data_IF_006455292912
#
_entry.id   IF_006455292912
#
_cell.length_a   1.000
_cell.length_b   1.000
_cell.length_c   1.000
_cell.angle_alpha   90.00
_cell.angle_beta   90.00
_cell.angle_gamma   90.00
#
_symmetry.space_group_name_H-M   'P 1'
#
loop_
_entity.id
_entity.type
_entity.pdbx_description
1 polymer ?
#
# COMPACT_ATOMS: atom_id res chain seq x y z
N UNK A 1 17.31 11.66 11.91
CA UNK A 1 16.47 10.21 12.44
C UNK A 1 16.08 9.32 10.80
N UNK A 2 17.02 8.15 11.18
CA UNK A 2 16.38 7.29 10.34
C UNK A 2 15.35 6.55 10.89
N UNK A 3 14.23 6.13 9.86
CA UNK A 3 12.99 5.37 9.48
C UNK A 3 13.12 4.56 8.66
N UNK A 4 12.23 3.24 8.95
CA UNK A 4 12.38 2.24 7.93
C UNK A 4 10.90 2.72 7.06
N UNK A 5 10.96 2.70 5.80
CA UNK A 5 9.75 2.59 5.22
C UNK A 5 8.31 2.04 5.84
N UNK A 6 7.08 1.93 5.24
CA UNK A 6 5.79 1.87 6.07
C UNK A 6 5.79 0.20 5.52
N UNK A 7 5.67 -0.98 6.09
CA UNK A 7 5.13 -1.89 5.67
C UNK A 7 3.63 -2.11 4.55
N UNK A 8 4.26 -2.44 3.45
CA UNK A 8 3.26 -3.12 2.70
C UNK A 8 2.78 -4.43 2.43
N UNK A 9 1.72 -4.68 2.86
CA UNK A 9 0.91 -5.87 2.62
C UNK A 9 0.12 -6.18 1.20
N UNK A 10 0.83 -6.88 0.56
CA UNK A 10 -0.70 -7.13 -1.12
C UNK A 10 -1.38 -8.02 -0.50
N UNK A 11 -2.88 -7.13 -1.47
CA UNK A 11 -3.74 -8.18 -1.87
C UNK A 11 -4.30 -7.67 -3.06
N UNK A 12 -5.43 -8.90 -3.38
CA UNK A 12 -5.97 -8.72 -4.72
C UNK A 12 -6.96 -7.59 -4.79
N UNK A 13 -7.25 -7.20 -6.01
CA UNK A 13 -8.54 -5.93 -5.67
C UNK A 13 -9.05 -6.50 -7.39
N UNK A 14 -10.69 -6.22 -7.04
CA UNK A 14 -11.92 -6.59 -8.65
C UNK A 14 -11.92 -7.90 -7.94
N UNK A 15 -11.91 -8.67 -9.25
CA UNK A 15 -12.55 -10.10 -9.37
C UNK A 15 -12.42 -11.19 -8.48
N UNK A 16 -10.79 -10.67 -8.39
CA UNK A 16 -9.99 -11.99 -7.19
C UNK A 16 -10.35 -11.57 -5.83
N UNK A 17 -11.67 -10.32 -5.43
CA UNK A 17 -11.45 -10.10 -3.73
C UNK A 17 -13.16 -9.99 -4.10
N UNK A 18 -13.96 -11.14 -4.37
CA UNK A 18 -15.15 -10.82 -3.95
C UNK A 18 -15.73 -12.58 -3.43
N UNK A 19 -16.85 -12.25 -2.82
CA UNK A 19 -17.11 -13.53 -2.14
C UNK A 19 -18.20 -14.21 -3.59
N UNK A 20 -18.66 -13.78 -4.63
CA UNK A 20 -18.95 -14.37 -5.76
C UNK A 20 -17.56 -15.88 -6.20
N UNK A 21 -16.67 -15.34 -5.45
CA UNK A 21 -15.33 -15.90 -5.93
C UNK A 21 -15.24 -17.13 -4.64
N UNK A 22 -15.20 -17.06 -3.61
CA UNK A 22 -14.82 -17.58 -2.40
C UNK A 22 -15.66 -19.11 -2.90
N UNK A 23 -16.95 -18.57 -3.18
CA UNK A 23 -18.08 -19.48 -4.03
C UNK A 23 -17.66 -20.42 -4.59
N UNK A 24 -16.95 -19.68 -5.93
CA UNK A 24 -16.59 -20.43 -7.19
C UNK A 24 -15.34 -21.31 -6.75
N UNK A 25 -14.34 -20.97 -6.23
CA UNK A 25 -13.36 -21.16 -5.55
C UNK A 25 -12.94 -22.62 -4.66
N UNK A 26 -14.10 -22.12 -3.61
CA UNK A 26 -13.84 -23.42 -2.53
C UNK A 26 -15.19 -24.08 -2.35
N UNK A 27 -16.21 -23.66 -3.37
CA UNK A 27 -17.76 -24.01 -2.89
C UNK A 27 -18.33 -23.72 -1.44
N UNK A 28 -18.22 -22.16 -1.02
CA UNK A 28 -18.60 -21.70 0.26
C UNK A 28 -17.82 -20.39 0.26
N UNK A 29 -18.86 -19.84 1.04
CA UNK A 29 -18.90 -18.14 1.71
C UNK A 29 -18.21 -17.80 2.39
N UNK A 30 -18.16 -19.16 2.99
CA UNK A 30 -17.58 -19.28 4.72
C UNK A 30 -15.69 -18.32 4.38
N UNK A 31 -15.34 -18.05 3.35
CA UNK A 31 -13.79 -17.22 3.15
C UNK A 31 -13.84 -16.17 3.18
N UNK A 32 -15.54 -15.54 3.18
CA UNK A 32 -15.46 -14.05 2.86
C UNK A 32 -15.76 -13.51 4.19
N UNK A 33 -15.73 -14.05 5.22
CA UNK A 33 -15.85 -13.35 6.33
C UNK A 33 -14.75 -12.39 6.82
N UNK A 34 -14.37 -11.20 6.68
CA UNK A 34 -13.49 -10.31 7.16
C UNK A 34 -12.98 -9.14 6.55
N UNK A 35 -11.92 -8.62 6.63
CA UNK A 35 -10.94 -7.90 5.79
C UNK A 35 -9.89 -8.30 5.01
N UNK A 36 -10.85 -9.40 4.07
CA UNK A 36 -10.29 -9.69 2.98
C UNK A 36 -11.02 -10.98 2.15
N UNK A 37 -12.24 -9.93 1.53
CA UNK A 37 -13.44 -10.58 0.88
C UNK A 37 -13.14 -11.13 -0.40
N UNK A 38 -12.39 -12.42 -0.41
CA UNK A 38 -11.58 -13.64 -1.27
C UNK A 38 -10.81 -14.07 -0.88
N UNK A 39 -10.92 -15.16 -0.68
CA UNK A 39 -10.36 -16.19 -0.08
C UNK A 39 -9.12 -16.91 -0.50
N UNK A 40 -8.37 -15.85 -1.46
CA UNK A 40 -7.23 -16.14 -2.02
C UNK A 40 -6.03 -14.62 -1.59
N UNK A 41 -4.81 -14.71 -1.51
CA UNK A 41 -3.80 -14.24 -0.77
C UNK A 41 -3.18 -14.51 -2.72
N UNK A 42 -2.19 -13.28 -2.71
CA UNK A 42 -1.50 -13.20 -3.65
C UNK A 42 -0.06 -14.35 -3.61
N UNK A 43 0.45 -15.09 -4.53
CA UNK A 43 1.39 -15.92 -4.47
C UNK A 43 2.80 -15.44 -4.60
N UNK A 44 4.05 -15.89 -4.54
CA UNK A 44 4.80 -15.11 -4.73
C UNK A 44 5.58 -16.49 -5.78
N UNK A 45 6.37 -16.08 -6.88
CA UNK A 45 7.43 -17.18 -7.73
C UNK A 45 8.41 -16.72 -7.28
N UNK A 46 8.98 -15.00 -6.84
CA UNK A 46 10.39 -15.04 -6.30
C UNK A 46 9.97 -13.83 -5.43
N UNK A 47 11.67 -13.24 -4.99
CA UNK A 47 11.55 -12.14 -4.51
C UNK A 47 10.88 -10.51 -5.33
N UNK A 48 9.74 -10.04 -5.30
CA UNK A 48 9.22 -8.73 -6.24
C UNK A 48 10.11 -7.78 -5.51
N UNK A 49 10.99 -7.69 -4.57
CA UNK A 49 11.37 -6.09 -4.30
C UNK A 49 12.73 -6.47 -5.35
N UNK A 50 12.16 -4.77 -6.00
CA UNK A 50 13.35 -4.43 -7.13
C UNK A 50 14.58 -4.11 -6.86
N UNK A 51 14.58 -3.72 -5.25
CA UNK A 51 15.71 -3.25 -4.75
C UNK A 51 16.48 -1.53 -5.22
N UNK A 52 15.71 -1.18 -5.82
CA UNK A 52 15.60 0.37 -6.18
C UNK A 52 14.38 1.14 -6.45
N UNK A 53 14.67 2.13 -6.52
CA UNK A 53 13.57 3.29 -6.69
C UNK A 53 13.08 4.17 -5.41
N UNK A 54 13.72 5.16 -5.99
CA UNK A 54 13.01 6.26 -4.89
C UNK A 54 12.66 7.61 -5.82
N UNK A 55 12.35 7.75 -6.56
CA UNK A 55 11.90 8.89 -7.42
C UNK A 55 10.57 8.62 -7.97
N UNK A 56 9.70 9.65 -8.67
CA UNK A 56 8.07 9.39 -9.05
C UNK A 56 8.61 9.02 -10.11
N UNK A 57 7.80 8.38 -10.37
CA UNK A 57 8.28 7.55 -12.20
C UNK A 57 8.79 5.96 -11.40
N UNK A 58 9.56 5.76 -10.35
CA UNK A 58 10.24 4.62 -10.43
C UNK A 58 9.44 3.46 -9.83
N UNK A 59 9.69 2.16 -10.92
CA UNK A 59 8.74 0.67 -10.08
C UNK A 59 10.01 0.27 -8.91
N UNK A 60 8.96 0.12 -7.52
CA UNK A 60 9.96 -0.81 -6.70
C UNK A 60 9.33 -1.72 -6.48
N UNK A 61 8.43 -2.37 -6.75
CA UNK A 61 7.92 -3.90 -6.95
C UNK A 61 7.85 -4.08 -8.47
N UNK A 62 8.59 -5.58 -8.61
CA UNK A 62 7.61 -6.13 -9.97
C UNK A 62 6.36 -7.09 -10.03
N UNK A 63 5.35 -7.15 -10.80
CA UNK A 63 4.48 -7.69 -11.01
C UNK A 63 4.98 -9.19 -10.89
N UNK A 64 5.96 -9.33 -11.91
CA UNK A 64 6.17 -10.56 -12.65
C UNK A 64 6.38 -12.08 -11.65
N UNK A 65 6.69 -11.37 -10.75
CA UNK A 65 6.94 -12.22 -9.21
C UNK A 65 5.78 -12.45 -8.31
N UNK A 66 4.59 -11.95 -8.66
CA UNK A 66 2.94 -12.11 -8.24
C UNK A 66 2.28 -12.91 -9.39
N UNK A 67 2.11 -13.98 -8.90
CA UNK A 67 1.16 -14.61 -8.92
C UNK A 67 -0.18 -15.12 -8.67
N UNK A 68 -1.52 -15.73 -9.24
CA UNK A 68 -2.53 -15.85 -8.60
C UNK A 68 -2.37 -17.83 -7.76
N UNK A 69 -2.86 -18.13 -6.89
CA UNK A 69 -2.59 -19.37 -6.59
C UNK A 69 -3.36 -20.27 -7.26
N UNK A 70 -2.95 -21.69 -7.14
CA UNK A 70 -3.79 -22.75 -7.60
C UNK A 70 -4.92 -22.28 -7.42
N UNK A 71 -6.02 -23.27 -8.03
CA UNK A 71 -8.15 -23.49 -8.21
C UNK A 71 -7.30 -24.62 -6.75
N UNK A 72 -8.66 -23.84 -5.63
CA UNK A 72 -8.82 -24.76 -4.24
C UNK A 72 -7.43 -24.12 -3.11
N UNK A 73 -6.57 -23.26 -3.34
CA UNK A 73 -5.23 -23.00 -2.72
C UNK A 73 -6.05 -21.18 -2.39
N UNK A 74 -6.20 -20.82 -1.19
CA UNK A 74 -6.02 -19.73 -0.21
C UNK A 74 -4.75 -19.04 -0.91
N UNK A 75 -3.51 -19.23 -1.18
CA UNK A 75 -2.27 -18.99 -1.26
C UNK A 75 -1.79 -19.12 0.24
N UNK A 76 -0.63 -18.56 0.41
CA UNK A 76 -0.07 -18.43 1.58
C UNK A 76 -0.28 -17.48 2.59
N UNK A 77 -1.00 -17.78 3.82
CA UNK A 77 -1.88 -17.02 5.15
C UNK A 77 -0.53 -15.92 5.70
N UNK A 78 0.54 -16.34 5.81
CA UNK A 78 1.81 -14.98 5.81
C UNK A 78 2.73 -14.79 4.64
N UNK A 79 2.45 -13.37 4.29
CA UNK A 79 3.57 -13.21 2.72
C UNK A 79 4.74 -13.57 3.43
N UNK A 80 5.32 -14.76 2.28
CA UNK A 80 6.87 -15.17 2.40
C UNK A 80 7.50 -14.04 2.38
N UNK A 81 7.68 -13.26 2.03
CA UNK A 81 8.25 -11.84 1.50
C UNK A 81 7.86 -10.55 3.07
N UNK A 82 8.67 -9.77 3.29
CA UNK A 82 8.57 -8.83 4.34
C UNK A 82 8.64 -7.72 3.42
N UNK A 83 7.80 -7.07 3.09
CA UNK A 83 8.62 -5.57 1.87
C UNK A 83 7.93 -4.57 2.66
N UNK A 84 8.53 -3.34 2.60
CA UNK A 84 8.49 -2.23 3.21
C UNK A 84 8.82 -1.23 2.15
N UNK A 85 8.20 0.02 1.88
CA UNK A 85 8.52 1.13 1.19
C UNK A 85 9.81 2.16 1.37
N UNK A 86 9.59 3.30 0.61
CA UNK A 86 11.19 3.63 0.74
C UNK A 86 11.75 4.15 2.66
N UNK A 87 12.80 4.04 2.89
CA UNK A 87 13.37 4.52 3.84
C UNK A 87 13.09 6.57 3.65
N UNK A 88 13.15 6.63 5.16
CA UNK A 88 13.22 8.10 5.66
C UNK A 88 14.61 8.67 6.40
N UNK A 89 15.19 9.63 6.17
CA UNK A 89 16.19 10.16 6.94
C UNK A 89 16.22 11.66 7.19
N UNK A 90 15.78 11.97 8.07
CA UNK A 90 14.93 13.33 8.57
C UNK A 90 16.44 13.84 9.52
N UNK A 91 16.90 14.97 8.88
CA UNK A 91 17.71 15.62 9.71
C UNK A 91 16.93 17.45 10.49
N UNK A 92 17.25 17.32 11.79
CA UNK A 92 16.23 18.17 12.11
C UNK A 92 17.25 18.97 13.34
N UNK A 93 17.61 20.45 13.01
CA UNK A 93 18.69 20.99 13.77
C UNK A 93 17.71 22.58 14.83
N UNK A 94 18.15 22.66 15.34
CA UNK A 94 17.70 23.22 16.36
C UNK A 94 19.08 24.38 17.06
N UNK A 95 19.01 26.16 17.08
CA UNK A 95 19.86 26.50 17.41
C UNK A 95 19.22 27.44 18.08
N UNK A 96 19.84 27.61 19.79
CA UNK A 96 19.34 28.73 21.32
C UNK A 96 20.25 29.74 21.14
N UNK A 97 19.94 30.59 21.47
CA UNK A 97 20.63 31.97 22.00
C UNK A 97 20.25 32.93 22.93
N UNK A 98 20.51 32.41 24.19
CA UNK A 98 19.84 33.57 24.76
C UNK A 98 20.99 35.01 25.13
N UNK A 99 20.52 36.19 25.05
CA UNK A 99 21.34 37.30 25.22
C UNK A 99 20.76 38.13 26.60
N UNK A 100 21.42 38.07 27.73
CA UNK A 100 20.98 38.26 28.79
C UNK A 100 21.55 40.27 28.55
N UNK A 101 20.88 40.82 29.36
CA UNK A 101 21.28 42.52 29.30
C UNK A 101 21.15 42.96 30.54
N UNK A 102 21.28 42.24 31.86
CA UNK A 102 21.43 42.54 33.45
C UNK A 102 22.46 41.47 33.42
N UNK A 103 22.82 41.57 35.36
CA UNK A 103 23.60 41.08 35.33
C UNK A 103 23.11 40.12 36.26
N UNK A 104 21.83 40.06 37.00
CA UNK A 104 21.28 38.83 37.43
C UNK A 104 20.92 37.72 36.66
N UNK A 105 20.56 38.28 34.87
CA UNK A 105 20.09 37.27 33.97
C UNK A 105 18.49 37.15 33.97
N UNK A 106 17.95 38.00 34.65
CA UNK A 106 16.35 38.18 34.32
C UNK A 106 15.93 38.86 33.09
N UNK A 107 16.42 39.53 33.08
CA UNK A 107 16.38 40.34 31.34
C UNK A 107 16.72 39.77 30.32
N UNK A 108 16.20 38.54 29.40
CA UNK A 108 16.68 38.13 28.55
C UNK A 108 16.40 38.05 27.21
N UNK A 109 16.66 38.04 25.98
CA UNK A 109 16.35 38.39 24.68
C UNK A 109 16.60 36.62 24.32
N UNK A 110 15.85 35.83 24.45
CA UNK A 110 15.85 34.41 23.60
C UNK A 110 15.61 34.38 22.38
N UNK A 111 16.45 33.89 21.59
CA UNK A 111 16.27 33.61 19.90
C UNK A 111 16.49 32.17 19.76
N UNK A 112 15.49 31.72 18.72
CA UNK A 112 15.43 30.21 18.92
C UNK A 112 15.40 30.11 17.13
N UNK A 113 16.03 28.96 16.46
CA UNK A 113 15.84 28.89 14.93
C UNK A 113 15.71 27.47 14.79
N UNK A 114 14.82 26.81 14.21
CA UNK A 114 14.87 25.36 13.73
C UNK A 114 14.71 25.23 12.54
N UNK A 115 15.19 24.35 11.99
CA UNK A 115 15.51 24.11 10.57
C UNK A 115 14.77 22.04 10.33
N UNK A 116 13.98 22.25 9.96
CA UNK A 116 13.54 20.52 10.13
C UNK A 116 13.59 20.57 8.19
N UNK A 117 14.07 18.53 8.49
CA UNK A 117 14.06 18.51 7.35
C UNK A 117 15.36 19.52 6.20
N UNK A 118 16.28 19.31 7.04
CA UNK A 118 17.40 20.24 6.37
C UNK A 118 18.30 19.75 5.14
N UNK A 119 17.74 18.59 4.62
CA UNK A 119 18.93 18.28 3.46
C UNK A 119 17.24 17.81 2.47
N UNK A 120 15.94 18.30 2.56
CA UNK A 120 15.24 18.13 1.85
C UNK A 120 14.31 17.03 1.42
N UNK A 121 14.80 15.60 2.08
CA UNK A 121 14.49 14.11 1.50
C UNK A 121 12.87 14.70 1.44
N UNK A 122 12.22 13.78 0.52
CA UNK A 122 11.00 13.26 0.15
C UNK A 122 10.87 11.79 -0.16
N UNK A 123 9.85 11.68 -0.02
CA UNK A 123 9.64 9.63 0.45
C UNK A 123 7.95 9.42 -0.05
N UNK A 124 7.55 8.39 -0.18
CA UNK A 124 6.40 7.56 -0.50
C UNK A 124 6.23 7.73 0.66
N UNK A 125 4.94 7.98 1.04
CA UNK A 125 4.53 7.46 2.65
C UNK A 125 3.33 7.08 3.00
N UNK A 126 2.07 7.44 2.15
CA UNK A 126 0.80 7.02 2.45
C UNK A 126 0.75 5.80 1.28
N UNK A 127 0.13 4.63 1.92
CA UNK A 127 -0.03 3.44 1.46
C UNK A 127 -1.77 3.30 1.08
N UNK A 128 -2.49 2.98 -0.17
CA UNK A 128 -3.25 2.47 0.10
C UNK A 128 -3.75 1.37 -0.80
N UNK A 129 -4.20 0.60 -0.65
CA UNK A 129 -4.52 -0.49 -1.60
C UNK A 129 -5.86 -0.63 -2.12
N UNK A 130 -6.82 -0.02 -1.48
CA UNK A 130 -8.11 0.23 -2.03
C UNK A 130 -8.41 1.26 -2.68
N UNK A 131 -7.47 2.33 -2.80
CA UNK A 131 -7.62 3.71 -3.64
C UNK A 131 -6.19 3.94 -4.12
N UNK A 132 -5.79 4.02 -5.49
CA UNK A 132 -4.74 4.17 -5.56
C UNK A 132 -4.31 5.86 -5.66
N UNK A 133 -5.25 6.40 -6.11
CA UNK A 133 -4.91 7.89 -5.79
C UNK A 133 -4.99 8.68 -4.57
N UNK A 134 -5.17 7.73 -3.20
CA UNK A 134 -5.08 8.04 -1.77
C UNK A 134 -3.24 7.23 -1.44
N UNK A 135 -2.81 6.58 -2.76
CA UNK A 135 -1.72 6.23 -2.33
C UNK A 135 -0.33 6.30 -3.49
N UNK A 136 0.68 7.04 -2.40
CA UNK A 136 1.75 7.32 -2.82
C UNK A 136 2.70 6.06 -4.00
N UNK A 137 2.26 4.83 -3.93
CA UNK A 137 2.78 4.23 -4.78
C UNK A 137 1.51 3.02 -5.07
N UNK A 138 1.79 2.71 -6.16
CA UNK A 138 0.08 1.98 -6.71
C UNK A 138 0.49 0.83 -6.39
N UNK A 139 -0.01 -0.05 -5.76
CA UNK A 139 -0.17 -1.40 -5.03
C UNK A 139 -1.36 -1.89 -5.09
N UNK A 140 -2.23 -1.58 -6.10
CA UNK A 140 -3.20 -2.22 -6.93
C UNK A 140 -3.22 -3.52 -7.46
N UNK A 141 -3.36 -4.76 -6.94
CA UNK A 141 -3.18 -5.82 -7.54
C UNK A 141 -5.09 -6.26 -8.57
N UNK A 142 -5.48 -5.19 -8.97
CA UNK A 142 -6.80 -5.39 -9.89
C UNK A 142 -6.61 -6.20 -11.03
N UNK A 143 -7.52 -7.13 -10.82
CA UNK A 143 -8.04 -8.03 -11.62
C UNK A 143 -9.15 -8.62 -12.37
N UNK A 144 -9.09 -8.91 -13.85
CA UNK A 144 -10.15 -9.35 -14.29
C UNK A 144 -10.60 -10.47 -14.16
N UNK A 145 -11.85 -11.05 -14.23
CA UNK A 145 -12.33 -12.97 -14.85
C UNK A 145 -11.91 -13.10 -16.28
N UNK A 146 -11.35 -14.01 -16.65
CA UNK A 146 -10.51 -14.64 -17.85
C UNK A 146 -12.03 -14.97 -18.48
N UNK A 147 -12.88 -15.90 -17.71
CA UNK A 147 -14.25 -16.55 -18.09
C UNK A 147 -14.97 -16.14 -17.02
N UNK A 148 -16.26 -15.65 -17.25
CA UNK A 148 -17.55 -15.60 -16.49
C UNK A 148 -18.34 -17.28 -16.64
N UNK A 149 -19.17 -17.11 -15.57
CA UNK A 149 -20.20 -18.42 -16.19
C UNK A 149 -21.54 -18.05 -15.13
N UNK A 150 -22.28 -18.02 -16.19
CA UNK A 150 -23.86 -17.16 -16.41
C UNK A 150 -24.53 -18.53 -16.04
N UNK A 151 -24.32 -19.63 -16.00
CA UNK A 151 -25.16 -20.72 -16.02
C UNK A 151 -24.15 -22.60 -15.49
N UNK A 152 -24.83 -23.13 -14.48
CA UNK A 152 -23.96 -24.23 -13.94
C UNK A 152 -25.21 -25.20 -14.20
N UNK A 153 -24.44 -26.42 -15.46
CA UNK A 153 -25.10 -27.82 -15.27
C UNK A 153 -26.48 -27.34 -16.48
N UNK A 154 -26.71 -26.22 -16.93
CA UNK A 154 -28.07 -25.62 -17.21
C UNK A 154 -29.16 -25.18 -17.18
N UNK A 155 -28.49 -24.89 -15.66
CA UNK A 155 -29.78 -24.31 -14.74
C UNK A 155 -29.01 -22.86 -14.40
N UNK A 156 -29.42 -21.89 -13.53
CA UNK A 156 -29.19 -20.69 -12.91
C UNK A 156 -28.20 -21.22 -11.87
N UNK A 157 -27.29 -20.01 -11.54
CA UNK A 157 -26.34 -20.55 -10.31
C UNK A 157 -26.93 -20.06 -8.93
N UNK A 158 -27.37 -21.10 -8.08
CA UNK A 158 -27.74 -20.65 -6.90
C UNK A 158 -26.11 -19.64 -6.47
N UNK A 159 -26.69 -18.53 -4.71
CA UNK A 159 -26.09 -17.98 -4.36
C UNK A 159 -25.95 -18.36 -3.18
N UNK A 160 -26.34 -19.84 -2.55
CA UNK A 160 -26.19 -19.80 -1.29
C UNK A 160 -27.18 -19.06 -0.20
N UNK A 161 -27.84 -18.14 -0.78
CA UNK A 161 -28.97 -17.82 0.38
C UNK A 161 -30.15 -17.55 0.26
N UNK A 162 -30.67 -18.61 -1.09
CA UNK A 162 -31.80 -18.71 -1.70
C UNK A 162 -31.95 -18.34 -2.80
N UNK A 163 -31.74 -17.41 -3.37
CA UNK A 163 -31.29 -16.41 -4.63
C UNK A 163 -30.67 -17.54 -6.03
N UNK A 164 -30.70 -16.64 -6.85
CA UNK A 164 -29.84 -16.85 -8.17
C UNK A 164 -28.57 -15.72 -8.33
N UNK A 165 -27.14 -15.88 -8.95
CA UNK A 165 -26.44 -15.34 -9.24
C UNK A 165 -26.33 -15.53 -10.95
N UNK A 166 -25.61 -14.59 -11.36
CA UNK A 166 -24.94 -14.53 -13.03
C UNK A 166 -23.71 -14.26 -13.18
N UNK A 167 -22.86 -14.47 -13.86
CA UNK A 167 -21.81 -13.52 -14.44
C UNK A 167 -20.53 -13.82 -12.59
N UNK A 168 -20.49 -15.29 -12.40
CA UNK A 168 -19.59 -15.85 -11.73
C UNK A 168 -18.47 -15.58 -12.72
N UNK A 169 -16.82 -15.43 -11.77
CA UNK A 169 -16.08 -15.73 -12.61
C UNK A 169 -15.70 -17.39 -12.28
N UNK A 170 -15.00 -17.98 -13.48
CA UNK A 170 -14.55 -19.43 -13.40
C UNK A 170 -13.02 -19.60 -12.58
N UNK A 171 -13.11 -19.92 -12.01
CA UNK A 171 -11.95 -20.62 -11.34
C UNK A 171 -10.76 -21.41 -12.33
N UNK A 172 -11.50 -22.22 -13.26
CA UNK A 172 -10.37 -22.38 -13.43
C UNK A 172 -10.40 -22.27 -15.01
N UNK A 173 -10.75 -21.05 -15.24
CA UNK A 173 -10.72 -19.96 -16.43
C UNK A 173 -9.22 -19.04 -16.04
N UNK A 174 -9.38 -18.70 -14.59
CA UNK A 174 -7.83 -18.02 -14.12
C UNK A 174 -8.44 -16.23 -14.06
N UNK A 175 -7.42 -15.86 -13.91
CA UNK A 175 -7.29 -14.34 -13.55
C UNK A 175 -5.90 -13.47 -14.18
N UNK A 176 -6.66 -12.56 -14.39
CA UNK A 176 -5.84 -11.51 -15.24
C UNK A 176 -5.72 -10.01 -14.79
N UNK A 177 -4.37 -9.53 -14.73
CA UNK A 177 -4.61 -8.51 -14.27
C UNK A 177 -4.86 -7.31 -15.00
N UNK A 178 -5.42 -6.21 -14.92
CA UNK A 178 -6.14 -5.11 -15.58
C UNK A 178 -4.28 -4.96 -16.10
N UNK A 179 -4.62 -4.05 -17.59
CA UNK A 179 -3.58 -3.00 -18.43
C UNK A 179 -3.00 -2.01 -16.70
N UNK A 180 -3.85 -1.81 -16.53
CA UNK A 180 -3.80 -0.19 -15.83
C UNK A 180 -2.64 -1.04 -14.37
N UNK A 181 -2.92 -2.62 -13.83
CA UNK A 181 -1.70 -2.91 -13.02
C UNK A 181 -1.12 -3.22 -13.96
N UNK A 182 -1.01 -3.92 -14.76
CA UNK A 182 0.71 -4.43 -15.22
C UNK A 182 1.22 -3.24 -15.67
N UNK A 183 0.88 -1.80 -16.09
CA UNK A 183 2.04 -0.94 -16.08
C UNK A 183 2.33 -0.15 -15.28
N UNK A 184 0.98 -0.13 -14.37
CA UNK A 184 1.88 0.85 -12.71
C UNK A 184 2.00 0.18 -11.74
N UNK A 185 1.64 -0.93 -11.73
CA UNK A 185 2.11 -1.99 -10.06
C UNK A 185 3.50 -1.77 -9.77
N UNK A 186 3.74 -1.39 -8.55
CA UNK A 186 4.94 -0.92 -7.63
C UNK A 186 5.41 0.60 -8.14
N UNK A 187 4.47 1.44 -9.08
CA UNK A 187 5.35 2.56 -9.49
C UNK A 187 4.69 3.46 -8.60
N UNK A 188 6.19 4.38 -8.04
CA UNK A 188 5.88 5.60 -7.16
C UNK A 188 5.01 6.74 -7.98
N UNK A 189 4.63 6.92 -7.45
CA UNK A 189 3.17 7.73 -7.94
C UNK A 189 3.36 9.70 -7.48
N UNK A 190 3.68 9.72 -6.36
CA UNK A 190 3.68 10.61 -5.39
C UNK A 190 4.99 10.57 -4.38
N UNK A 191 5.83 11.50 -4.15
CA UNK A 191 6.51 12.11 -2.84
C UNK A 191 6.24 12.88 -1.70
N UNK A 192 6.35 12.69 -0.05
CA UNK A 192 5.83 13.81 0.02
C UNK A 192 7.11 14.03 1.17
N UNK A 193 7.59 15.60 1.54
CA UNK A 193 8.36 16.00 1.77
C UNK A 193 8.37 17.71 1.77
N UNK A 194 8.88 18.58 3.06
CA UNK A 194 8.29 19.55 3.33
C UNK A 194 9.60 19.83 4.17
N UNK A 195 10.68 21.21 3.64
CA UNK A 195 11.50 21.81 4.06
C UNK A 195 11.04 22.60 5.32
N UNK A 196 10.65 22.54 7.01
CA UNK A 196 10.65 23.92 7.32
C UNK A 196 11.62 24.66 8.10
N UNK A 197 11.73 26.18 7.93
CA UNK A 197 12.34 27.39 9.06
C UNK A 197 11.25 28.00 9.87
N UNK A 198 11.73 28.01 11.08
CA UNK A 198 11.42 28.13 12.19
C UNK A 198 12.02 29.32 12.54
N UNK A 199 11.76 30.89 13.48
CA UNK A 199 12.05 31.45 14.26
C UNK A 199 11.12 31.94 14.86
N UNK A 200 12.11 32.09 16.02
CA UNK A 200 10.95 32.98 17.53
C UNK A 200 11.91 33.01 18.03
N UNK A 201 11.57 34.70 18.57
CA UNK A 201 12.20 35.60 19.75
C UNK A 201 11.44 35.46 20.79
N UNK A 202 11.78 35.57 21.91
CA UNK A 202 11.44 35.52 23.20
C UNK A 202 11.88 36.36 24.51
N UNK A 203 11.00 37.18 24.27
CA UNK A 203 11.60 38.58 25.30
C UNK A 203 11.30 38.02 27.20
N UNK A 204 12.23 38.14 28.17
CA UNK A 204 12.04 37.94 29.54
C UNK A 204 12.44 39.26 30.22
N UNK A 205 11.01 40.11 30.98
CA UNK A 205 11.34 40.82 31.51
C UNK A 205 11.23 40.63 33.06
#
# INVERSE_FOLDING_TARGET
TYQSGTPIRLQFTGAANSTQLAQGYFGTNALSIGNGVGGIAPAFTSNPFLGGGSKVGDKILDLSAITFPGVGQSGPSVAPFYFRGSNRNNHDISFFKNFNFDADGTKRLQFRAGFFNIFNQAFPRDINLNNPNASDIYLQLNTECVREVTTLNGGPIRNGVGGTVDRICDPSGGFRFTNDTRDRFGKVTTQRGRRIVEVALKFYF
#
